data_IF_150031964199
#
_entry.id   IF_150031964199
#
_cell.length_a   1.000
_cell.length_b   1.000
_cell.length_c   1.000
_cell.angle_alpha   90.00
_cell.angle_beta   90.00
_cell.angle_gamma   90.00
#
_symmetry.space_group_name_H-M   'P 1'
#
loop_
_entity.id
_entity.type
_entity.pdbx_description
1 polymer ?
#
# COMPACT_ATOMS: atom_id res chain seq x y z
N UNK A 1 1.61 67.76 47.25
CA UNK A 1 0.60 66.65 46.44
C UNK A 1 0.50 66.81 44.81
N UNK A 2 1.69 66.66 44.15
CA UNK A 2 1.22 65.45 43.35
C UNK A 2 1.10 65.64 42.14
N UNK A 3 1.84 65.36 40.81
CA UNK A 3 1.22 65.65 39.34
C UNK A 3 2.46 65.70 37.93
N UNK A 4 2.99 64.35 38.40
CA UNK A 4 4.09 63.95 37.00
C UNK A 4 3.40 63.66 36.31
N UNK A 5 3.19 63.58 34.74
CA UNK A 5 2.99 62.92 33.79
C UNK A 5 3.45 61.59 33.60
N UNK A 6 3.12 60.31 33.49
CA UNK A 6 4.48 59.56 32.72
C UNK A 6 3.66 59.03 31.09
N UNK A 7 4.83 59.21 30.30
CA UNK A 7 4.59 58.64 28.92
C UNK A 7 3.95 56.87 28.99
N UNK A 8 3.03 57.29 27.79
CA UNK A 8 2.64 55.83 27.62
C UNK A 8 3.75 55.17 26.81
N UNK A 9 3.49 53.80 27.18
CA UNK A 9 4.69 52.62 26.32
C UNK A 9 3.91 52.66 24.54
N UNK A 10 5.38 52.59 23.87
CA UNK A 10 5.02 51.87 22.59
C UNK A 10 4.23 50.71 22.35
N UNK A 11 3.35 50.49 21.48
CA UNK A 11 2.72 49.12 20.95
C UNK A 11 3.82 48.62 20.42
N UNK A 12 3.86 47.00 21.15
CA UNK A 12 4.96 45.92 20.13
C UNK A 12 3.68 44.95 19.48
N UNK A 13 4.20 45.66 18.46
CA UNK A 13 3.48 44.69 17.34
C UNK A 13 4.32 43.72 17.12
N UNK A 14 3.95 42.60 17.87
CA UNK A 14 4.69 41.41 18.19
C UNK A 14 4.28 40.83 16.40
N UNK A 15 6.05 40.17 16.33
CA UNK A 15 5.99 39.05 14.67
C UNK A 15 5.07 38.11 14.61
N UNK A 16 3.96 38.58 14.34
CA UNK A 16 2.97 37.10 13.86
C UNK A 16 3.67 35.91 12.67
N UNK A 17 4.48 36.92 11.77
CA UNK A 17 5.38 36.01 10.59
C UNK A 17 5.69 34.48 11.15
N UNK A 18 6.48 34.64 11.96
CA UNK A 18 7.59 33.33 12.46
C UNK A 18 6.46 32.30 12.66
N UNK A 19 5.63 32.38 13.71
CA UNK A 19 4.53 31.13 13.89
C UNK A 19 3.81 31.08 12.53
N UNK A 20 3.28 31.69 11.75
CA UNK A 20 2.79 31.58 10.77
C UNK A 20 3.40 31.28 9.79
N UNK A 21 4.24 31.08 9.54
CA UNK A 21 5.27 30.57 8.87
C UNK A 21 5.37 29.15 8.85
N UNK A 22 5.55 29.25 10.43
CA UNK A 22 5.96 27.12 11.24
C UNK A 22 4.81 26.45 10.89
N UNK A 23 3.21 26.93 10.97
CA UNK A 23 2.02 26.31 10.35
C UNK A 23 2.18 25.97 8.97
N UNK A 24 1.97 26.85 8.08
CA UNK A 24 2.25 26.55 6.84
C UNK A 24 3.30 25.44 6.74
N UNK A 25 4.26 25.56 7.07
CA UNK A 25 5.14 24.38 6.82
C UNK A 25 4.69 22.96 7.67
N UNK A 26 4.43 23.08 8.44
CA UNK A 26 3.68 21.59 9.13
C UNK A 26 2.60 21.14 8.22
N UNK A 27 1.81 22.20 7.48
CA UNK A 27 0.65 21.61 6.67
C UNK A 27 0.98 21.38 5.51
N UNK A 28 2.07 21.96 4.75
CA UNK A 28 2.48 21.11 3.38
C UNK A 28 3.27 20.06 4.22
N UNK A 29 3.97 19.79 5.07
CA UNK A 29 4.80 18.51 5.20
C UNK A 29 3.75 17.10 5.22
N UNK A 30 2.18 17.16 5.76
CA UNK A 30 1.47 16.54 6.00
C UNK A 30 0.61 15.91 4.64
N UNK A 31 1.51 16.01 3.54
CA UNK A 31 0.57 15.24 2.15
C UNK A 31 1.33 14.27 1.83
N UNK A 32 1.90 13.14 2.86
CA UNK A 32 2.02 11.55 2.30
C UNK A 32 1.42 11.26 0.94
N UNK A 33 1.54 11.46 0.15
CA UNK A 33 0.83 11.42 -1.31
C UNK A 33 0.85 10.06 -1.38
N UNK A 34 -0.24 9.39 -1.78
CA UNK A 34 -0.63 8.38 -2.79
C UNK A 34 0.45 8.37 -3.81
N UNK A 35 1.24 6.81 -4.01
CA UNK A 35 2.09 6.79 -5.16
C UNK A 35 1.26 6.48 -6.46
N UNK A 36 1.42 7.46 -7.49
CA UNK A 36 1.10 6.61 -8.18
C UNK A 36 1.55 5.59 -9.30
N UNK A 37 1.09 4.21 -9.30
CA UNK A 37 1.41 3.47 -10.03
C UNK A 37 1.40 2.50 -11.23
N UNK A 38 0.36 3.85 -12.01
CA UNK A 38 -0.09 3.61 -13.20
C UNK A 38 1.69 3.44 -14.24
N UNK A 39 1.55 2.21 -14.82
CA UNK A 39 3.01 2.16 -15.57
C UNK A 39 3.78 1.33 -15.43
N UNK A 40 3.75 1.08 -13.84
CA UNK A 40 5.60 0.76 -13.59
C UNK A 40 4.78 -1.16 -12.64
N UNK A 41 5.51 -1.68 -12.33
CA UNK A 41 5.86 -2.88 -11.70
C UNK A 41 6.66 -2.83 -10.48
N UNK A 42 6.15 -3.98 -9.44
CA UNK A 42 7.13 -4.33 -8.54
C UNK A 42 7.81 -5.55 -9.58
N UNK A 43 9.22 -5.38 -9.43
CA UNK A 43 9.72 -6.72 -10.09
C UNK A 43 10.82 -7.16 -8.18
N UNK A 44 10.84 -8.70 -8.36
CA UNK A 44 11.42 -9.50 -8.10
C UNK A 44 12.16 -10.10 -8.58
N UNK A 45 13.49 -9.88 -8.51
CA UNK A 45 14.66 -10.25 -9.65
C UNK A 45 15.49 -11.15 -9.01
N UNK A 46 15.54 -12.08 -7.90
CA UNK A 46 15.37 -13.19 -7.05
C UNK A 46 14.88 -14.29 -6.04
N UNK A 47 15.14 -15.44 -5.73
CA UNK A 47 14.11 -15.85 -4.97
C UNK A 47 14.65 -15.60 -3.38
N UNK A 48 13.87 -15.00 -3.04
CA UNK A 48 13.67 -14.34 -1.26
C UNK A 48 12.53 -15.02 -0.29
N UNK A 49 13.05 -15.50 0.85
CA UNK A 49 11.82 -15.51 1.73
C UNK A 49 11.30 -14.49 2.42
N UNK A 50 11.84 -13.29 2.15
CA UNK A 50 11.12 -11.94 2.15
C UNK A 50 11.03 -10.72 1.68
N UNK A 51 11.25 -11.18 0.66
CA UNK A 51 10.99 -10.16 -0.66
C UNK A 51 9.11 -10.05 -1.01
N UNK A 52 8.56 -9.24 -0.46
CA UNK A 52 7.11 -9.16 -0.53
C UNK A 52 6.70 -7.37 -0.28
N UNK A 53 5.62 -6.89 -1.20
CA UNK A 53 4.96 -5.28 -1.52
C UNK A 53 3.76 -5.93 0.11
N UNK A 54 3.88 -5.37 0.80
CA UNK A 54 2.23 -4.62 1.79
C UNK A 54 1.42 -3.89 1.18
N UNK A 55 0.58 -4.10 0.69
CA UNK A 55 -0.65 -2.96 0.13
C UNK A 55 -1.17 -2.89 1.21
N UNK A 56 -1.20 -1.31 1.87
CA UNK A 56 -1.68 -1.06 2.98
C UNK A 56 -3.05 -0.38 2.70
N UNK A 57 -3.89 -0.61 2.74
CA UNK A 57 -5.72 -0.23 2.71
C UNK A 57 -6.41 0.91 4.06
N UNK A 58 -6.97 1.24 3.09
CA UNK A 58 -7.55 2.36 4.18
C UNK A 58 -8.24 1.85 5.04
N UNK A 59 -9.06 0.84 4.74
CA UNK A 59 -10.24 0.20 5.41
C UNK A 59 -9.34 -1.06 5.96
N UNK A 60 -9.11 -1.61 7.63
CA UNK A 60 -8.76 -2.03 7.70
C UNK A 60 -10.29 -3.66 8.34
N UNK A 61 -11.43 -3.36 7.70
CA UNK A 61 -12.52 -4.37 8.30
C UNK A 61 -12.40 -5.15 7.49
N UNK A 62 -12.78 -6.64 8.03
CA UNK A 62 -12.83 -8.17 7.10
C UNK A 62 -13.51 -7.89 5.71
N UNK A 63 -12.92 -8.21 4.95
CA UNK A 63 -13.77 -8.25 3.59
C UNK A 63 -14.66 -9.41 3.66
N UNK A 64 -15.62 -8.85 3.49
CA UNK A 64 -16.81 -9.80 2.99
C UNK A 64 -17.14 -10.19 1.54
N UNK A 65 -17.09 -9.02 0.64
CA UNK A 65 -16.72 -9.42 -1.24
C UNK A 65 -15.16 -8.94 -1.36
N UNK A 66 -14.74 -9.56 -2.65
CA UNK A 66 -13.50 -9.40 -3.11
C UNK A 66 -13.36 -9.55 -4.50
N UNK A 67 -12.83 -8.33 -4.98
CA UNK A 67 -12.53 -8.63 -6.74
C UNK A 67 -11.56 -8.54 -6.60
N UNK A 68 -10.14 -9.35 -7.33
CA UNK A 68 -8.64 -8.93 -7.33
C UNK A 68 -8.57 -8.91 -8.70
N UNK A 69 -8.06 -7.98 -9.13
CA UNK A 69 -7.52 -7.89 -10.55
C UNK A 69 -5.89 -7.63 -10.80
N UNK A 70 -4.89 -8.42 -11.32
CA UNK A 70 -3.24 -8.58 -11.83
C UNK A 70 -2.88 -8.54 -12.72
N UNK A 71 -1.53 -8.21 -13.34
CA UNK A 71 -1.05 -8.10 -13.89
C UNK A 71 0.57 -8.70 -13.64
N UNK A 72 0.92 -9.82 -14.21
CA UNK A 72 2.32 -11.01 -13.62
C UNK A 72 2.66 -10.93 -14.87
N UNK A 73 4.51 -10.96 -14.62
CA UNK A 73 4.94 -12.18 -15.51
C UNK A 73 5.77 -12.55 -14.82
N UNK A 74 6.42 -13.90 -14.95
CA UNK A 74 7.38 -14.69 -14.28
C UNK A 74 7.94 -15.47 -15.31
N UNK A 75 9.64 -15.87 -14.44
CA UNK A 75 10.04 -17.19 -15.66
C UNK A 75 10.41 -18.28 -14.56
N UNK A 76 9.48 -18.26 -13.06
CA UNK A 76 9.35 -19.13 -11.99
C UNK A 76 8.67 -20.69 -12.85
N UNK A 77 9.35 -21.67 -12.56
CA UNK A 77 8.59 -23.30 -12.80
C UNK A 77 8.39 -23.63 -11.60
N UNK A 78 8.73 -23.16 -10.36
CA UNK A 78 8.49 -23.57 -9.05
C UNK A 78 6.88 -23.12 -9.17
N UNK A 79 6.03 -23.80 -8.04
CA UNK A 79 5.46 -23.15 -6.97
C UNK A 79 5.18 -21.06 -6.51
N UNK A 80 4.33 -20.36 -6.80
CA UNK A 80 4.59 -19.60 -5.54
C UNK A 80 3.45 -18.74 -5.72
N UNK A 81 3.31 -17.45 -4.96
CA UNK A 81 2.17 -17.14 -4.40
C UNK A 81 2.19 -15.23 -5.71
N UNK A 82 0.82 -15.26 -5.71
CA UNK A 82 0.38 -13.96 -6.75
C UNK A 82 0.05 -12.79 -6.00
N UNK A 83 -0.60 -13.16 -5.08
CA UNK A 83 -1.64 -12.17 -3.96
C UNK A 83 -1.91 -12.89 -2.85
N UNK A 84 -1.88 -12.35 -1.49
CA UNK A 84 -1.49 -13.09 -0.11
C UNK A 84 -2.46 -11.63 1.22
N UNK A 85 -4.00 -12.62 1.28
CA UNK A 85 -4.01 -11.70 2.65
C UNK A 85 -4.84 -13.31 3.35
N UNK A 86 -4.49 -12.43 4.48
CA UNK A 86 -4.55 -13.14 5.96
C UNK A 86 -5.33 -11.88 6.59
N UNK A 87 -6.29 -12.66 7.70
CA UNK A 87 -6.59 -11.82 9.27
C UNK A 87 -6.39 -12.64 9.68
N UNK A 88 -6.12 -12.20 11.23
CA UNK A 88 -6.46 -12.80 12.52
C UNK A 88 -6.55 -13.99 12.89
N UNK A 89 -7.36 -14.82 12.21
CA UNK A 89 -7.94 -16.13 12.01
C UNK A 89 -7.62 -17.16 11.30
N UNK A 90 -7.21 -16.21 10.09
CA UNK A 90 -6.33 -17.24 8.62
C UNK A 90 -5.26 -16.89 8.00
N UNK A 91 -4.21 -17.76 7.84
CA UNK A 91 -3.13 -17.36 7.17
C UNK A 91 -3.68 -16.92 5.60
N UNK A 92 -4.51 -17.78 5.22
CA UNK A 92 -4.80 -18.07 3.68
C UNK A 92 -6.20 -17.76 3.47
N UNK A 93 -6.88 -16.68 4.28
CA UNK A 93 -8.07 -16.25 3.86
C UNK A 93 -8.52 -15.44 2.82
N UNK A 94 -7.71 -14.98 2.13
CA UNK A 94 -7.91 -15.41 0.19
C UNK A 94 -6.00 -15.28 -0.03
N UNK A 95 -5.95 -16.21 -0.86
CA UNK A 95 -4.93 -16.78 -1.59
C UNK A 95 -4.72 -16.77 -3.04
N UNK A 96 -4.43 -16.01 -3.95
CA UNK A 96 -3.59 -16.70 -5.02
C UNK A 96 -2.85 -17.38 -5.56
N UNK A 97 -2.62 -18.80 -5.57
CA UNK A 97 -1.34 -19.58 -5.65
C UNK A 97 -1.12 -20.36 -7.04
N UNK A 98 0.02 -19.91 -7.85
CA UNK A 98 0.44 -20.87 -8.73
C UNK A 98 0.85 -22.15 -8.45
N UNK A 99 -0.11 -23.07 -7.99
CA UNK A 99 0.29 -24.19 -7.97
C UNK A 99 1.57 -25.07 -8.90
N UNK A 100 1.02 -24.51 -9.99
CA UNK A 100 1.94 -25.73 -11.31
C UNK A 100 1.38 -24.68 -12.27
N UNK A 101 2.41 -24.83 -13.62
CA UNK A 101 2.76 -23.93 -14.82
C UNK A 101 0.87 -23.60 -15.43
N UNK A 102 0.08 -24.83 -15.30
CA UNK A 102 -1.01 -24.93 -16.06
C UNK A 102 -2.04 -25.04 -14.80
N UNK A 103 -2.18 -24.37 -13.49
CA UNK A 103 -3.20 -24.13 -12.34
C UNK A 103 -3.27 -23.08 -11.37
N UNK A 104 -4.16 -22.90 -10.85
CA UNK A 104 -4.07 -21.90 -10.10
C UNK A 104 -4.97 -22.48 -8.64
N UNK A 105 -3.96 -22.19 -7.64
CA UNK A 105 -5.37 -22.43 -6.42
C UNK A 105 -5.71 -21.24 -6.27
N UNK A 106 -7.07 -21.14 -5.89
CA UNK A 106 -7.44 -19.83 -5.37
C UNK A 106 -8.68 -20.64 -3.46
N UNK A 107 -7.66 -19.75 -2.41
CA UNK A 107 -7.94 -19.82 -1.24
C UNK A 107 -9.02 -19.22 -0.57
N UNK A 108 -10.16 -19.12 0.00
CA UNK A 108 -10.94 -18.48 0.29
C UNK A 108 -11.44 -18.95 1.40
N UNK A 109 -10.82 -18.51 2.79
CA UNK A 109 -11.40 -18.74 4.36
C UNK A 109 -10.43 -20.02 4.32
N UNK A 110 -9.39 -19.94 4.12
CA UNK A 110 -8.80 -21.15 4.31
C UNK A 110 -9.15 -22.10 3.33
N UNK A 111 -10.87 -22.32 2.54
CA UNK A 111 -10.92 -23.40 1.33
C UNK A 111 -10.26 -23.44 0.26
N UNK A 112 -9.80 -24.30 -0.59
CA UNK A 112 -9.50 -23.83 -1.68
C UNK A 112 -10.11 -24.42 -3.15
N UNK A 113 -10.19 -23.89 -4.19
CA UNK A 113 -10.72 -24.21 -5.41
C UNK A 113 -9.78 -24.42 -6.34
N UNK A 114 -9.29 -25.43 -7.05
CA UNK A 114 -8.15 -25.11 -8.25
C UNK A 114 -8.76 -25.10 -9.85
N UNK A 115 -8.10 -24.16 -10.25
CA UNK A 115 -8.48 -24.35 -11.73
C UNK A 115 -7.26 -24.29 -12.47
N UNK A 116 -7.52 -25.29 -13.74
CA UNK A 116 -6.76 -25.48 -14.79
C UNK A 116 -6.75 -24.48 -15.83
N UNK A 117 -5.72 -24.16 -16.75
CA UNK A 117 -5.61 -23.06 -17.59
C UNK A 117 -4.97 -23.93 -18.51
N UNK A 118 -4.36 -24.01 -19.89
CA UNK A 118 -3.98 -24.22 -21.20
C UNK A 118 -2.60 -23.90 -20.46
N UNK A 119 -1.65 -24.96 -21.12
CA UNK A 119 -0.41 -24.14 -20.96
C UNK A 119 -0.18 -23.47 -21.60
N UNK A 120 1.04 -22.82 -20.92
CA UNK A 120 1.97 -21.60 -22.20
C UNK A 120 3.18 -22.44 -22.85
N UNK A 121 3.48 -22.25 -23.92
CA UNK A 121 5.05 -22.61 -24.37
C UNK A 121 5.71 -21.97 -24.38
N UNK A 122 5.62 -20.52 -24.10
CA UNK A 122 6.71 -19.72 -23.55
C UNK A 122 6.06 -18.67 -22.98
N UNK A 123 6.99 -18.15 -21.66
CA UNK A 123 6.60 -17.33 -20.78
C UNK A 123 5.91 -15.88 -21.38
N UNK A 124 4.52 -15.27 -20.70
CA UNK A 124 4.21 -14.25 -21.50
C UNK A 124 3.15 -13.28 -20.29
N UNK A 125 3.00 -11.78 -20.13
CA UNK A 125 2.45 -11.27 -19.57
C UNK A 125 0.78 -12.12 -19.41
N UNK A 126 0.47 -12.19 -17.47
CA UNK A 126 -0.67 -12.63 -17.85
C UNK A 126 -1.50 -11.30 -17.05
N UNK A 127 -3.29 -11.76 -16.90
CA UNK A 127 -4.34 -10.55 -16.41
C UNK A 127 -5.12 -11.59 -16.19
N UNK A 128 -5.05 -11.50 -14.84
CA UNK A 128 -6.35 -12.49 -14.03
C UNK A 128 -7.36 -11.07 -13.49
#
# INVERSE_FOLDING_TARGET
VHGGCQPVPPSSTKMVVLPSLLLILACLSGSFGQKDLRNKVFVFPAPSATAAVDLQVSNQHPLTKLTLCLRYYTLLSRPYSLFSYATRSSDNDFLVFKSQANEYAIHVGGAVVNFKVPPKEKPSWDHM
#
